data_IF_396027961655
#
_entry.id   IF_396027961655
#
_cell.length_a   1.000
_cell.length_b   1.000
_cell.length_c   1.000
_cell.angle_alpha   90.00
_cell.angle_beta   90.00
_cell.angle_gamma   90.00
#
_symmetry.space_group_name_H-M   'P 1'
#
loop_
_entity.id
_entity.type
_entity.pdbx_description
1 polymer ?
#
# COMPACT_ATOMS: atom_id res chain seq x y z
N UNK A 1 -0.70 -8.39 32.44
CA UNK A 1 0.30 -8.23 31.52
C UNK A 1 1.05 -7.11 31.15
N UNK A 2 2.27 -6.83 31.84
CA UNK A 2 2.92 -5.26 31.85
C UNK A 2 2.41 -4.84 30.12
N UNK A 3 2.27 -3.67 29.72
CA UNK A 3 2.81 -3.22 28.66
C UNK A 3 3.66 -2.74 28.75
N UNK A 4 4.71 -3.28 27.64
CA UNK A 4 6.07 -2.91 27.25
C UNK A 4 6.02 -1.51 26.95
N UNK A 5 7.30 -0.64 27.32
CA UNK A 5 7.32 0.46 26.90
C UNK A 5 8.67 0.64 26.09
N UNK A 6 8.37 1.19 25.04
CA UNK A 6 9.41 1.21 23.94
C UNK A 6 10.14 2.49 23.54
N UNK A 7 11.04 3.00 23.83
CA UNK A 7 11.99 4.22 23.24
C UNK A 7 12.27 4.08 21.88
N UNK A 8 11.81 5.15 21.83
CA UNK A 8 11.99 5.70 19.76
C UNK A 8 12.48 6.60 19.55
N UNK A 9 14.11 6.45 19.32
CA UNK A 9 15.02 7.67 18.99
C UNK A 9 14.87 8.18 17.69
N UNK A 10 14.40 9.37 17.11
CA UNK A 10 14.19 9.46 15.47
C UNK A 10 12.45 9.40 15.42
N UNK A 11 11.76 9.36 16.54
CA UNK A 11 10.38 9.02 16.40
C UNK A 11 9.69 10.27 15.25
N UNK A 12 9.68 11.58 15.27
CA UNK A 12 9.27 12.11 14.43
C UNK A 12 9.49 11.67 12.44
N UNK A 13 10.70 11.05 12.87
CA UNK A 13 11.02 10.43 11.27
C UNK A 13 9.89 9.82 10.34
N UNK A 14 10.15 9.61 9.08
CA UNK A 14 9.35 9.08 8.12
C UNK A 14 8.89 7.46 9.05
N UNK A 15 10.23 6.58 9.25
CA UNK A 15 9.83 5.00 10.04
C UNK A 15 9.56 5.17 11.18
N UNK A 16 9.97 6.53 12.13
CA UNK A 16 9.35 6.74 13.41
C UNK A 16 8.24 7.03 13.74
N UNK A 17 7.66 7.58 13.16
CA UNK A 17 6.09 8.00 12.90
C UNK A 17 4.59 6.27 12.71
N UNK A 18 5.49 5.93 11.76
CA UNK A 18 4.89 4.52 11.34
C UNK A 18 5.32 3.57 11.88
N UNK A 19 6.43 3.58 12.82
CA UNK A 19 6.32 2.36 14.32
C UNK A 19 5.78 3.05 15.65
N UNK A 20 6.29 4.24 15.72
CA UNK A 20 5.07 4.68 17.03
C UNK A 20 3.65 4.73 17.30
N UNK A 21 3.05 5.22 15.76
CA UNK A 21 1.79 4.71 15.56
C UNK A 21 1.35 2.57 15.69
N UNK A 22 2.08 2.53 15.12
CA UNK A 22 1.97 0.70 14.85
C UNK A 22 2.15 0.10 16.46
N UNK A 23 3.60 0.77 17.51
CA UNK A 23 3.32 0.10 18.47
C UNK A 23 2.20 0.32 19.61
N UNK A 24 1.48 1.75 19.62
CA UNK A 24 0.15 1.64 19.58
C UNK A 24 -0.85 1.17 19.47
N UNK A 25 -0.92 0.46 18.62
CA UNK A 25 -2.27 -0.58 17.72
C UNK A 25 -2.07 -1.76 18.63
N UNK A 26 -0.88 -1.92 18.90
CA UNK A 26 0.20 -3.77 19.34
C UNK A 26 -0.33 -3.69 20.27
N UNK A 27 -0.59 -2.54 21.16
CA UNK A 27 -0.20 -2.43 23.19
C UNK A 27 0.88 -2.69 23.22
N UNK A 28 1.70 -1.60 22.93
CA UNK A 28 2.76 -1.33 23.32
C UNK A 28 2.76 0.19 23.90
N UNK A 29 3.49 0.80 25.05
CA UNK A 29 3.65 2.06 24.94
C UNK A 29 4.92 2.61 24.65
N UNK A 30 4.79 3.47 23.66
CA UNK A 30 6.13 4.72 22.66
C UNK A 30 6.55 5.08 23.64
N UNK A 31 8.15 5.79 23.76
CA UNK A 31 8.56 6.84 24.64
C UNK A 31 9.17 7.51 23.20
N UNK A 32 8.51 8.66 22.40
CA UNK A 32 9.15 9.34 21.55
C UNK A 32 10.32 10.59 21.94
N UNK A 33 11.25 9.76 20.94
CA UNK A 33 12.52 10.82 21.02
C UNK A 33 12.53 11.46 19.95
N UNK A 34 12.59 12.95 19.98
CA UNK A 34 13.07 13.59 18.57
C UNK A 34 14.02 14.71 19.00
N UNK A 35 14.62 15.96 17.66
CA UNK A 35 15.71 16.29 17.88
C UNK A 35 15.12 17.70 18.70
N UNK A 36 14.00 17.76 19.13
CA UNK A 36 13.70 18.74 20.22
C UNK A 36 13.64 18.01 21.80
N UNK A 37 14.22 16.60 21.88
CA UNK A 37 13.78 16.07 23.31
C UNK A 37 14.87 16.68 23.68
N UNK A 38 15.22 16.84 25.49
CA UNK A 38 16.36 17.08 25.78
C UNK A 38 16.73 15.99 26.30
N UNK A 39 18.21 16.17 26.83
CA UNK A 39 19.21 15.10 27.52
C UNK A 39 18.85 14.07 28.72
N UNK A 40 17.82 14.92 29.81
CA UNK A 40 17.10 14.77 30.74
C UNK A 40 15.84 13.86 30.26
N UNK A 41 15.46 14.63 28.89
CA UNK A 41 13.90 13.40 28.47
C UNK A 41 14.41 12.03 27.98
N UNK A 42 15.90 12.04 27.42
CA UNK A 42 16.49 10.53 26.89
C UNK A 42 16.26 9.77 28.36
N UNK A 43 17.39 10.22 29.55
CA UNK A 43 17.48 9.76 30.33
C UNK A 43 16.34 9.08 30.58
N UNK A 44 15.30 9.64 30.96
CA UNK A 44 14.18 9.80 31.67
C UNK A 44 13.76 8.73 30.82
N UNK A 45 13.21 9.03 29.77
CA UNK A 45 13.33 7.43 28.37
C UNK A 45 13.73 6.04 28.75
N UNK A 46 15.12 5.82 28.80
CA UNK A 46 15.79 5.33 28.86
C UNK A 46 15.59 4.59 30.09
N UNK A 47 15.31 4.93 31.43
CA UNK A 47 14.95 4.43 32.85
C UNK A 47 14.01 3.65 32.72
N UNK A 48 12.80 4.12 32.14
CA UNK A 48 10.85 3.57 31.63
C UNK A 48 11.54 2.46 30.94
N UNK A 49 12.28 2.55 29.93
CA UNK A 49 11.93 1.39 28.87
C UNK A 49 12.02 -0.18 29.10
N UNK A 50 11.57 -0.73 28.25
CA UNK A 50 12.11 -2.64 28.15
C UNK A 50 12.57 -2.40 26.99
N UNK A 51 12.40 -1.85 25.87
CA UNK A 51 13.54 -1.80 25.24
C UNK A 51 13.95 -0.36 23.97
N UNK A 52 14.89 -0.32 23.33
CA UNK A 52 15.26 0.86 22.26
C UNK A 52 15.00 0.65 21.44
N UNK A 53 14.32 1.54 20.18
CA UNK A 53 14.35 1.71 18.52
C UNK A 53 15.20 2.45 18.08
N UNK A 54 16.27 2.57 17.56
CA UNK A 54 17.18 4.21 16.96
C UNK A 54 17.14 4.53 15.65
N UNK A 55 16.47 4.61 15.49
CA UNK A 55 15.85 5.26 14.50
C UNK A 55 16.51 6.94 14.02
N UNK A 56 17.33 7.14 14.62
CA UNK A 56 18.18 8.89 14.44
C UNK A 56 19.18 8.48 13.46
N UNK A 57 19.65 9.40 12.70
CA UNK A 57 20.80 9.35 11.91
C UNK A 57 19.96 10.37 11.27
N UNK A 58 21.75 11.40 10.16
CA UNK A 58 21.45 11.71 8.74
C UNK A 58 21.81 10.80 7.72
N UNK A 59 20.87 11.25 6.56
CA UNK A 59 20.85 10.49 5.38
C UNK A 59 21.21 11.62 4.25
N UNK A 60 21.33 13.03 4.64
CA UNK A 60 21.66 13.68 3.54
C UNK A 60 21.71 15.29 4.38
N UNK A 61 23.07 15.59 5.35
CA UNK A 61 23.53 16.58 5.96
C UNK A 61 23.51 17.89 4.89
N UNK A 62 23.65 18.88 5.12
CA UNK A 62 24.07 19.87 4.07
C UNK A 62 25.55 20.28 4.08
N UNK A 63 26.15 19.54 5.13
CA UNK A 63 27.30 19.47 5.09
C UNK A 63 28.13 17.99 5.44
N UNK A 64 28.55 17.01 4.62
CA UNK A 64 29.26 15.68 4.72
C UNK A 64 29.85 15.82 6.21
N UNK A 65 30.66 16.45 7.01
CA UNK A 65 31.41 16.29 7.94
C UNK A 65 30.60 16.40 8.92
N UNK A 66 29.09 16.61 9.13
CA UNK A 66 28.75 16.54 9.78
C UNK A 66 27.68 14.75 9.98
N UNK A 67 28.09 14.15 9.21
CA UNK A 67 27.67 12.68 8.89
C UNK A 67 28.58 11.78 10.30
N UNK A 68 29.60 12.24 10.42
CA UNK A 68 30.16 11.52 12.01
C UNK A 68 29.69 11.95 13.13
N UNK A 69 29.50 13.67 13.39
CA UNK A 69 28.79 13.69 14.29
C UNK A 69 27.47 13.23 14.56
N UNK A 70 26.81 13.56 13.62
CA UNK A 70 25.40 13.04 13.94
C UNK A 70 25.37 11.76 14.13
N UNK A 71 25.91 10.68 13.31
CA UNK A 71 25.38 9.13 13.45
C UNK A 71 26.40 8.22 14.08
N UNK A 72 27.67 8.85 14.58
CA UNK A 72 28.44 8.14 15.49
C UNK A 72 28.20 8.67 16.58
N UNK A 73 28.64 10.32 16.83
CA UNK A 73 28.68 10.49 18.29
C UNK A 73 27.12 10.29 18.95
N UNK A 74 25.77 11.02 18.40
CA UNK A 74 24.99 10.40 18.70
C UNK A 74 24.40 8.76 19.32
N UNK A 75 24.72 7.97 18.51
CA UNK A 75 25.04 6.69 18.64
C UNK A 75 25.56 6.44 19.88
N UNK A 76 27.05 6.46 20.25
CA UNK A 76 27.31 7.32 21.46
C UNK A 76 27.10 7.58 22.44
N UNK A 77 26.38 8.56 22.11
CA UNK A 77 25.70 9.22 23.58
C UNK A 77 24.66 8.85 23.83
N UNK A 78 23.94 7.52 22.75
CA UNK A 78 22.67 6.73 23.58
C UNK A 78 23.22 5.50 24.17
N UNK A 79 24.26 4.89 23.82
CA UNK A 79 24.65 4.22 24.03
C UNK A 79 25.46 4.29 25.96
N UNK A 80 25.73 5.59 26.10
CA UNK A 80 26.39 5.77 27.09
C UNK A 80 25.66 6.09 28.29
N UNK A 81 24.42 7.02 27.28
CA UNK A 81 23.16 6.85 28.30
C UNK A 81 22.47 5.62 28.83
N UNK A 82 22.57 4.64 28.19
CA UNK A 82 22.21 3.04 28.26
C UNK A 82 22.88 2.40 29.10
N UNK A 83 24.11 2.78 29.38
CA UNK A 83 24.85 2.19 30.18
C UNK A 83 24.66 3.01 31.53
N UNK A 84 24.56 4.15 31.39
CA UNK A 84 24.42 5.09 33.03
C UNK A 84 23.04 4.64 33.37
N UNK A 85 22.04 4.56 33.01
CA UNK A 85 20.41 3.39 33.29
C UNK A 85 21.05 2.32 33.98
N UNK A 86 22.07 1.36 33.80
CA UNK A 86 22.47 0.61 34.47
C UNK A 86 21.75 -0.49 33.67
N UNK A 87 20.74 -0.83 33.27
CA UNK A 87 19.71 -2.25 32.42
C UNK A 87 20.48 -2.28 31.01
N UNK A 88 20.53 -3.83 30.83
CA UNK A 88 20.81 -4.37 29.92
C UNK A 88 19.56 -4.18 29.01
N UNK A 89 19.10 -3.37 28.33
CA UNK A 89 18.25 -3.62 27.15
C UNK A 89 18.30 -3.77 26.20
N UNK A 90 17.54 -4.28 25.10
CA UNK A 90 17.41 -4.57 23.93
C UNK A 90 17.62 -3.68 23.13
N UNK A 91 18.31 -3.40 21.85
CA UNK A 91 18.71 -2.05 20.83
C UNK A 91 18.14 -2.67 19.65
N UNK A 92 17.61 -2.36 18.73
CA UNK A 92 17.36 -2.50 17.56
C UNK A 92 17.58 -1.35 17.22
N UNK A 93 18.52 -0.99 15.94
CA UNK A 93 18.91 -0.24 15.20
C UNK A 93 18.93 -0.23 13.76
N UNK A 94 18.20 0.87 12.94
CA UNK A 94 18.43 1.30 11.79
C UNK A 94 19.55 1.83 11.05
N UNK A 95 20.05 1.15 10.61
CA UNK A 95 21.58 1.13 9.98
C UNK A 95 21.01 1.63 8.13
N UNK A 96 21.96 1.04 7.47
CA UNK A 96 22.12 1.29 6.33
C UNK A 96 22.94 0.67 5.29
N UNK A 97 22.31 -0.22 3.52
CA UNK A 97 22.82 -0.91 3.70
C UNK A 97 24.22 -0.72 2.91
N UNK A 98 24.31 0.85 2.38
CA UNK A 98 26.14 1.59 2.91
C UNK A 98 26.50 1.17 3.56
N UNK A 99 25.91 1.01 5.23
CA UNK A 99 27.14 0.70 5.93
C UNK A 99 28.46 0.52 5.66
N UNK A 100 29.91 0.55 5.89
CA UNK A 100 31.13 0.23 5.32
C UNK A 100 31.52 0.13 3.65
N UNK A 101 30.72 0.99 3.03
CA UNK A 101 31.59 1.55 1.84
C UNK A 101 31.95 2.39 2.17
N UNK A 102 32.85 2.57 1.30
CA UNK A 102 33.92 3.49 1.24
C UNK A 102 33.36 5.12 0.52
N UNK A 103 32.59 5.61 1.60
CA UNK A 103 32.01 7.23 1.74
C UNK A 103 31.98 7.16 3.02
N UNK A 104 31.40 8.74 3.02
CA UNK A 104 31.63 9.21 4.56
C UNK A 104 30.14 8.85 4.92
N UNK A 105 29.37 8.49 4.35
CA UNK A 105 27.78 8.11 4.73
C UNK A 105 28.58 6.87 4.76
N UNK A 106 28.73 5.83 4.61
CA UNK A 106 28.91 4.35 4.76
C UNK A 106 29.94 4.22 5.91
N UNK A 107 31.18 4.97 6.20
CA UNK A 107 31.65 4.94 7.21
C UNK A 107 31.20 5.80 8.72
N UNK A 108 30.15 6.53 8.28
CA UNK A 108 29.25 7.00 9.33
C UNK A 108 28.02 6.10 10.32
N UNK A 109 27.95 5.64 9.15
CA UNK A 109 26.66 4.31 9.38
C UNK A 109 27.52 3.21 10.00
N UNK A 110 28.64 2.64 9.66
CA UNK A 110 29.21 1.92 10.50
C UNK A 110 29.91 2.12 11.78
N UNK A 111 30.21 3.63 11.59
CA UNK A 111 30.88 3.74 12.79
C UNK A 111 29.73 3.65 14.30
N UNK A 112 28.16 4.26 13.56
CA UNK A 112 27.00 4.49 14.79
C UNK A 112 27.11 2.79 14.60
N UNK A 113 26.65 1.99 14.00
CA UNK A 113 26.63 0.29 14.59
C UNK A 113 27.62 -0.33 15.66
N UNK A 114 28.94 0.63 15.10
CA UNK A 114 30.22 -0.07 15.94
C UNK A 114 29.83 0.52 17.83
N UNK A 115 29.39 1.59 17.56
CA UNK A 115 29.33 2.23 18.88
C UNK A 115 28.08 1.93 19.72
N UNK A 116 27.11 1.22 19.04
CA UNK A 116 26.17 0.43 19.79
C UNK A 116 26.50 -1.14 19.84
N UNK A 117 26.92 -1.68 19.33
CA UNK A 117 27.26 -2.86 19.23
C UNK A 117 28.36 -3.31 20.40
N UNK A 118 29.00 -2.38 20.55
CA UNK A 118 29.66 -1.87 22.07
C UNK A 118 29.22 -2.38 23.64
N UNK A 119 27.45 -1.92 23.68
CA UNK A 119 26.97 -1.97 24.41
C UNK A 119 26.71 -4.34 25.00
N UNK A 120 26.93 -4.95 23.82
CA UNK A 120 26.72 -6.43 24.16
C UNK A 120 28.08 -6.57 25.08
N UNK A 121 29.37 -5.70 24.84
CA UNK A 121 30.57 -5.76 25.50
C UNK A 121 30.50 -5.42 26.72
N UNK A 122 29.79 -4.47 27.16
CA UNK A 122 29.96 -3.36 27.61
C UNK A 122 29.21 -4.14 29.16
N UNK A 123 27.59 -4.26 28.83
CA UNK A 123 26.69 -4.76 29.95
C UNK A 123 25.71 -6.09 29.63
N UNK A 124 26.17 -6.55 28.17
CA UNK A 124 25.52 -7.65 28.28
C UNK A 124 24.54 -7.47 27.16
N UNK A 125 23.82 -5.93 26.55
CA UNK A 125 22.86 -6.08 25.83
C UNK A 125 22.75 -6.70 24.58
N UNK A 126 21.41 -6.77 24.30
CA UNK A 126 21.40 -7.30 22.93
C UNK A 126 21.23 -6.83 21.67
N UNK A 127 22.11 -6.27 20.67
CA UNK A 127 21.83 -5.42 19.48
C UNK A 127 21.73 -6.09 18.56
N UNK A 128 20.30 -5.64 17.85
CA UNK A 128 19.66 -6.02 16.83
C UNK A 128 20.17 -4.67 15.33
N UNK A 129 20.85 -5.17 14.48
CA UNK A 129 21.25 -4.29 13.67
C UNK A 129 20.28 -4.75 11.93
N UNK A 130 19.77 -3.91 11.48
CA UNK A 130 19.26 -3.68 10.35
C UNK A 130 19.68 -2.87 9.35
N UNK A 131 20.73 -3.18 8.32
CA UNK A 131 20.98 -2.21 7.22
C UNK A 131 20.10 -2.39 6.05
N UNK A 132 19.37 -1.02 6.20
CA UNK A 132 18.16 -0.86 5.45
C UNK A 132 18.40 -0.56 3.83
N UNK A 133 18.32 -1.01 3.02
CA UNK A 133 18.21 -0.37 1.29
C UNK A 133 17.41 0.77 1.95
N UNK A 134 16.62 1.53 0.19
CA UNK A 134 16.20 2.38 0.32
C UNK A 134 14.44 2.21 1.04
N UNK A 135 14.18 3.23 1.77
CA UNK A 135 13.12 2.53 2.73
C UNK A 135 12.26 3.43 1.92
N UNK A 136 10.80 3.34 1.60
CA UNK A 136 9.72 4.33 0.36
C UNK A 136 8.44 3.83 1.66
N UNK A 137 7.38 4.76 1.35
CA UNK A 137 6.04 4.45 2.15
C UNK A 137 5.67 5.48 2.17
N UNK A 138 4.54 5.50 3.12
CA UNK A 138 3.64 6.37 3.46
C UNK A 138 3.95 7.33 4.53
N UNK A 139 3.71 8.88 4.06
CA UNK A 139 4.43 9.89 5.42
C UNK A 139 5.85 9.94 4.97
N UNK A 140 6.78 9.26 3.92
CA UNK A 140 8.14 9.84 3.26
C UNK A 140 8.15 11.59 2.83
N UNK A 141 9.16 12.07 3.40
CA UNK A 141 9.13 13.31 2.87
C UNK A 141 9.44 13.68 1.09
N UNK A 142 8.82 13.87 0.21
CA UNK A 142 9.10 14.17 -0.67
C UNK A 142 10.07 15.93 -1.43
N UNK A 143 10.48 15.13 -1.98
CA UNK A 143 11.81 16.62 -2.52
C UNK A 143 12.97 16.57 -1.01
N UNK A 144 13.41 15.56 -0.73
CA UNK A 144 14.51 15.29 0.16
C UNK A 144 15.58 14.38 -0.13
N UNK A 145 15.15 13.15 0.31
CA UNK A 145 15.83 11.72 0.10
C UNK A 145 15.45 10.65 -0.51
N UNK A 146 14.32 10.68 -0.78
CA UNK A 146 13.15 9.36 -1.54
C UNK A 146 12.38 9.54 -2.92
N UNK A 147 13.55 9.15 -4.00
CA UNK A 147 12.71 9.12 -5.09
C UNK A 147 11.21 8.87 -5.24
N UNK A 148 11.05 7.86 -4.55
CA UNK A 148 9.47 6.97 -4.58
C UNK A 148 8.57 8.12 -3.85
N UNK A 149 8.87 8.49 -2.99
CA UNK A 149 8.23 9.84 -2.82
C UNK A 149 7.94 11.05 -3.56
N UNK A 150 9.51 11.58 -3.82
CA UNK A 150 9.13 12.26 -4.53
C UNK A 150 8.75 12.50 -5.76
N UNK A 151 8.43 11.12 -6.66
CA UNK A 151 7.66 10.79 -7.66
C UNK A 151 5.93 11.27 -7.43
N UNK A 152 5.90 10.03 -6.82
CA UNK A 152 4.30 9.61 -5.71
C UNK A 152 3.64 11.19 -5.68
N UNK A 153 4.84 12.21 -5.23
CA UNK A 153 4.04 13.91 -4.74
C UNK A 153 3.79 14.43 -6.29
N UNK A 154 4.67 14.50 -6.38
CA UNK A 154 4.65 15.58 -7.81
C UNK A 154 3.64 14.58 -9.06
N UNK A 155 3.71 13.52 -9.39
CA UNK A 155 3.03 12.69 -10.50
C UNK A 155 1.34 12.85 -9.49
N UNK A 156 0.97 12.90 -8.85
CA UNK A 156 -0.14 13.26 -7.65
C UNK A 156 -0.59 14.37 -8.12
N UNK A 157 0.09 15.12 -8.19
CA UNK A 157 -0.18 16.81 -8.69
C UNK A 157 0.47 17.32 -10.44
N UNK A 158 0.31 16.49 -10.85
CA UNK A 158 0.52 16.65 -11.99
C UNK A 158 1.86 17.61 -12.44
N UNK A 159 2.89 17.66 -11.37
CA UNK A 159 3.81 18.19 -11.63
C UNK A 159 5.10 17.27 -12.35
N UNK A 160 5.95 17.86 -12.94
CA UNK A 160 7.04 17.28 -14.00
C UNK A 160 8.20 16.66 -12.04
N UNK A 161 8.86 15.32 -12.62
CA UNK A 161 9.61 14.48 -12.18
C UNK A 161 10.90 14.76 -12.94
N UNK A 162 11.75 14.64 -12.58
CA UNK A 162 13.09 14.68 -13.09
C UNK A 162 14.21 13.39 -13.03
N UNK A 163 14.08 12.96 -13.90
CA UNK A 163 15.05 11.22 -13.82
C UNK A 163 16.52 11.60 -15.29
N UNK A 164 17.76 11.62 -14.25
CA UNK A 164 18.67 11.79 -15.19
C UNK A 164 19.61 9.86 -15.40
N UNK A 165 19.09 9.43 -14.87
CA UNK A 165 19.57 7.77 -15.37
C UNK A 165 18.16 7.10 -14.84
N UNK A 166 17.34 6.62 -15.99
CA UNK A 166 15.96 5.64 -15.63
C UNK A 166 16.95 4.23 -15.46
N UNK A 167 17.90 3.63 -15.56
CA UNK A 167 18.38 2.42 -15.85
C UNK A 167 19.24 2.30 -14.48
N UNK A 168 19.44 3.31 -13.57
CA UNK A 168 19.97 3.09 -12.41
C UNK A 168 19.35 1.97 -11.40
N UNK A 169 20.05 1.48 -10.67
CA UNK A 169 19.49 0.09 -9.83
C UNK A 169 18.90 0.68 -8.47
N UNK A 170 17.98 0.43 -7.89
CA UNK A 170 16.95 0.22 -6.91
C UNK A 170 16.99 -1.01 -6.23
N UNK A 171 16.73 -0.65 -4.96
CA UNK A 171 16.61 -1.50 -3.76
C UNK A 171 15.86 -1.14 -3.43
N UNK A 172 14.60 -1.39 -2.93
CA UNK A 172 13.48 -0.86 -1.99
C UNK A 172 12.89 -2.03 -0.68
N UNK A 173 12.96 -1.35 -0.13
CA UNK A 173 11.70 -2.20 1.24
C UNK A 173 11.45 -1.09 0.86
N UNK A 174 9.45 -2.24 1.63
CA UNK A 174 8.84 -0.72 2.09
C UNK A 174 8.49 -0.44 3.86
N UNK A 175 7.59 0.21 4.17
CA UNK A 175 8.14 0.87 5.61
C UNK A 175 7.37 -0.31 6.24
N UNK A 176 6.01 -0.81 5.84
CA UNK A 176 5.31 -1.76 7.03
C UNK A 176 6.18 -2.39 6.97
N UNK A 177 6.52 -3.69 6.26
CA UNK A 177 8.10 -4.56 6.33
C UNK A 177 8.71 -4.27 7.42
N UNK A 178 9.70 -3.36 7.32
CA UNK A 178 10.88 -2.91 8.17
C UNK A 178 10.03 -2.98 9.95
N UNK A 179 8.64 -1.98 9.76
CA UNK A 179 8.04 -1.70 11.44
C UNK A 179 7.38 -3.18 11.89
N UNK A 180 7.30 -4.18 10.84
CA UNK A 180 6.81 -5.66 10.97
C UNK A 180 8.26 -6.55 11.75
N UNK A 181 9.28 -6.43 10.61
CA UNK A 181 10.26 -7.18 10.76
C UNK A 181 10.84 -6.62 12.61
N UNK A 182 11.03 -5.16 12.68
CA UNK A 182 11.43 -4.67 14.60
C UNK A 182 10.03 -5.35 15.43
N UNK A 183 9.10 -4.92 14.76
CA UNK A 183 8.29 -5.46 16.34
C UNK A 183 8.24 -7.09 16.32
N UNK A 184 8.48 -7.84 15.13
CA UNK A 184 9.41 -9.67 15.43
C UNK A 184 10.41 -9.41 16.70
N UNK A 185 11.58 -8.49 16.50
CA UNK A 185 12.18 -8.23 17.17
C UNK A 185 12.30 -8.46 18.81
N UNK A 186 10.98 -6.96 18.80
CA UNK A 186 10.67 -7.07 20.24
C UNK A 186 9.86 -8.23 20.57
N UNK A 187 8.64 -8.78 20.00
CA UNK A 187 8.15 -10.14 20.54
C UNK A 187 8.73 -11.32 20.72
N UNK A 188 9.54 -11.87 19.86
CA UNK A 188 10.71 -12.85 19.87
C UNK A 188 11.66 -12.96 20.31
N UNK A 189 12.05 -11.79 20.92
CA UNK A 189 14.06 -11.65 21.36
C UNK A 189 14.73 -12.64 20.24
N UNK A 190 15.10 -12.83 19.27
CA UNK A 190 16.19 -13.56 18.79
C UNK A 190 17.23 -13.04 19.37
N UNK A 191 18.58 -13.82 18.94
CA UNK A 191 19.64 -13.92 19.29
C UNK A 191 19.88 -12.88 18.44
N UNK A 192 20.67 -11.84 19.41
CA UNK A 192 21.83 -10.31 18.71
C UNK A 192 22.36 -10.46 17.33
N UNK A 193 22.79 -9.86 16.64
CA UNK A 193 23.56 -9.41 15.69
C UNK A 193 22.68 -8.63 14.33
N UNK A 194 23.28 -9.18 13.51
CA UNK A 194 22.17 -8.87 11.88
C UNK A 194 21.29 -9.27 11.30
N UNK A 195 20.35 -8.56 10.71
CA UNK A 195 19.01 -8.97 10.83
C UNK A 195 18.36 -8.21 9.45
N UNK A 196 17.49 -8.72 8.70
CA UNK A 196 17.82 -8.57 7.03
C UNK A 196 15.73 -8.52 6.99
N UNK A 197 15.46 -7.25 6.53
CA UNK A 197 14.08 -7.16 6.19
C UNK A 197 13.18 -7.81 5.07
N UNK A 198 12.39 -8.62 4.92
CA UNK A 198 12.04 -9.39 4.29
C UNK A 198 10.27 -8.89 3.68
N UNK A 199 9.69 -8.82 2.62
CA UNK A 199 9.93 -8.50 1.49
C UNK A 199 11.40 -7.61 0.97
N UNK A 200 12.34 -7.52 0.35
CA UNK A 200 12.96 -6.70 -1.05
C UNK A 200 12.65 -7.01 -2.23
N UNK A 201 12.95 -5.37 -2.94
CA UNK A 201 12.67 -5.67 -4.15
C UNK A 201 13.56 -4.81 -4.57
N UNK A 202 14.30 -5.65 -5.78
CA UNK A 202 15.18 -5.30 -6.92
C UNK A 202 14.51 -4.54 -8.23
N UNK A 203 14.88 -3.32 -8.31
CA UNK A 203 14.18 -2.42 -9.95
C UNK A 203 14.90 -1.51 -10.18
N UNK A 204 14.78 -0.51 -10.92
CA UNK A 204 15.27 0.77 -11.59
C UNK A 204 14.40 2.34 -11.07
N UNK A 205 14.98 3.25 -11.32
CA UNK A 205 14.34 4.49 -11.40
C UNK A 205 13.50 4.49 -12.07
N UNK A 206 13.62 4.00 -13.76
CA UNK A 206 12.73 4.61 -14.94
C UNK A 206 11.61 3.65 -14.10
N UNK A 207 11.83 2.27 -14.01
CA UNK A 207 10.51 1.15 -13.44
C UNK A 207 9.81 1.78 -12.65
N UNK A 208 10.44 2.43 -11.89
CA UNK A 208 9.11 2.98 -10.49
C UNK A 208 8.37 4.49 -10.97
N UNK A 209 9.15 5.14 -11.54
CA UNK A 209 8.67 6.72 -12.35
C UNK A 209 7.29 6.10 -13.40
N UNK A 210 7.48 4.76 -14.12
CA UNK A 210 6.41 3.94 -14.99
C UNK A 210 5.02 3.64 -14.50
N UNK A 211 5.63 3.00 -13.13
CA UNK A 211 4.88 2.29 -12.59
C UNK A 211 3.55 3.46 -11.68
N UNK A 212 4.39 4.24 -11.32
CA UNK A 212 3.35 5.59 -10.78
C UNK A 212 2.94 6.43 -11.70
N UNK A 213 3.48 6.49 -12.92
CA UNK A 213 2.33 7.28 -13.48
C UNK A 213 1.25 6.32 -14.12
N UNK A 214 1.54 5.24 -14.38
CA UNK A 214 0.49 4.67 -14.36
C UNK A 214 -0.90 4.06 -13.61
N UNK A 215 -0.26 4.70 -12.05
CA UNK A 215 -1.82 4.63 -11.24
C UNK A 215 -2.10 6.24 -11.51
N UNK A 216 -1.20 6.83 -12.09
CA UNK A 216 -2.31 8.24 -11.71
C UNK A 216 -3.08 7.96 -13.05
N UNK A 217 -2.70 7.84 -14.20
CA UNK A 217 -3.45 7.38 -15.19
C UNK A 217 -4.55 6.78 -15.33
N UNK A 218 -4.59 5.58 -14.16
CA UNK A 218 -5.79 4.95 -13.83
C UNK A 218 -7.60 5.81 -13.32
N UNK A 219 -6.72 6.92 -13.02
CA UNK A 219 -7.93 7.76 -12.80
C UNK A 219 -8.65 8.26 -13.91
N UNK A 220 -7.83 8.92 -15.17
CA UNK A 220 -8.28 9.09 -16.31
C UNK A 220 -9.02 7.94 -17.07
N UNK A 221 -8.30 6.85 -16.86
CA UNK A 221 -8.44 5.46 -18.09
C UNK A 221 -9.81 4.61 -17.19
N UNK A 222 -10.22 4.19 -16.11
CA UNK A 222 -10.69 3.50 -15.34
C UNK A 222 -9.78 2.06 -15.00
N UNK A 223 -8.67 2.43 -16.08
CA UNK A 223 -8.04 0.68 -16.18
C UNK A 223 -7.04 1.02 -14.82
N UNK A 224 -7.03 -0.18 -14.03
CA UNK A 224 -5.65 -1.08 -13.58
C UNK A 224 -5.00 -1.66 -13.43
N UNK A 225 -3.68 -1.61 -13.37
CA UNK A 225 -2.47 -2.90 -13.49
C UNK A 225 -2.61 -3.70 -12.20
N UNK A 226 -1.72 -4.47 -12.65
CA UNK A 226 -1.52 -5.15 -10.70
C UNK A 226 -1.33 -4.42 -9.70
N UNK A 227 -2.31 -4.18 -8.50
CA UNK A 227 -1.45 -3.30 -7.14
C UNK A 227 -2.19 -4.23 -5.81
N UNK A 228 -2.16 -5.72 -6.06
CA UNK A 228 -2.96 -6.55 -4.79
C UNK A 228 -1.88 -7.49 -4.38
N UNK A 229 -0.82 -7.46 -4.76
CA UNK A 229 0.38 -7.98 -3.84
C UNK A 229 1.90 -7.26 -4.37
N UNK A 230 3.55 -7.91 -3.42
CA UNK A 230 4.50 -7.02 -4.03
C UNK A 230 5.20 -5.68 -4.06
N UNK A 231 5.28 -5.39 -4.79
CA UNK A 231 5.98 -3.91 -4.96
C UNK A 231 5.31 -3.50 -5.61
N UNK A 232 4.17 -3.62 -6.53
CA UNK A 232 2.94 -2.88 -7.17
C UNK A 232 2.12 -2.36 -5.94
N UNK A 233 2.02 -3.56 -5.06
CA UNK A 233 0.46 -3.05 -4.19
C UNK A 233 1.59 -1.95 -2.91
N UNK A 234 2.96 -2.02 -2.84
CA UNK A 234 3.36 -1.28 -2.01
C UNK A 234 3.69 0.58 -2.57
N UNK A 235 3.59 0.24 -3.81
CA UNK A 235 3.74 1.43 -4.41
C UNK A 235 2.47 2.15 -4.50
N UNK A 236 1.45 1.26 -5.27
CA UNK A 236 0.41 1.79 -5.62
C UNK A 236 -0.40 2.66 -4.02
N UNK A 237 -0.21 1.74 -2.83
CA UNK A 237 -0.70 2.38 -1.22
C UNK A 237 0.15 3.82 -0.85
N UNK A 238 1.82 3.66 -1.25
CA UNK A 238 2.49 4.76 -1.21
C UNK A 238 2.21 5.87 -2.44
N UNK A 239 1.69 5.66 -3.60
CA UNK A 239 1.57 6.64 -4.48
C UNK A 239 -0.49 7.12 -3.85
N UNK A 240 -1.13 6.83 -3.79
CA UNK A 240 -2.30 7.30 -3.07
C UNK A 240 -2.35 7.94 -1.63
N UNK A 241 -1.74 7.68 -0.76
CA UNK A 241 -0.60 8.28 0.38
C UNK A 241 -0.16 9.86 -0.14
N UNK A 242 0.09 9.93 -1.29
CA UNK A 242 0.82 11.19 -1.49
C UNK A 242 -0.66 12.22 -2.13
N UNK A 243 -1.95 11.66 -2.53
CA UNK A 243 -2.90 12.37 -3.24
C UNK A 243 -3.38 13.26 -1.99
N UNK A 244 -3.26 15.06 -2.69
CA UNK A 244 -4.24 15.70 -1.48
C UNK A 244 -5.58 14.88 -1.14
N UNK A 245 -6.27 16.10 -0.16
CA UNK A 245 -7.62 15.66 0.42
C UNK A 245 -8.24 15.72 -0.56
N UNK A 246 -7.93 16.90 -1.87
CA UNK A 246 -8.95 17.06 -2.70
C UNK A 246 -9.18 16.46 -3.55
N UNK A 247 -8.75 15.63 -4.10
CA UNK A 247 -8.04 14.63 -5.07
C UNK A 247 -8.52 13.27 -4.60
N UNK A 248 -9.21 12.84 -3.04
CA UNK A 248 -9.57 11.54 -2.56
C UNK A 248 -10.89 10.92 -3.62
N UNK A 249 -11.39 12.07 -4.40
CA UNK A 249 -12.56 11.74 -5.02
C UNK A 249 -12.16 11.66 -6.46
N UNK A 250 -12.97 10.90 -7.47
CA UNK A 250 -12.81 11.79 -8.97
C UNK A 250 -14.10 11.43 -9.24
N UNK A 251 -15.27 11.73 -10.30
CA UNK A 251 -15.55 10.98 -10.96
C UNK A 251 -15.58 10.26 -12.22
N UNK A 252 -16.78 9.29 -12.42
CA UNK A 252 -16.59 8.47 -13.20
C UNK A 252 -17.86 8.90 -14.04
N UNK A 253 -17.80 8.36 -16.14
CA UNK A 253 -19.02 8.79 -16.41
C UNK A 253 -20.09 7.76 -16.16
N UNK A 254 -20.90 8.36 -16.54
CA UNK A 254 -22.55 7.72 -16.33
C UNK A 254 -22.98 7.78 -17.76
N UNK A 255 -23.45 6.59 -17.90
CA UNK A 255 -24.80 6.85 -19.86
C UNK A 255 -26.08 6.69 -18.71
N UNK A 256 -27.37 7.85 -18.84
CA UNK A 256 -28.32 7.78 -18.77
C UNK A 256 -29.07 7.67 -19.79
N UNK A 257 -30.43 7.15 -20.08
CA UNK A 257 -31.56 7.27 -20.79
C UNK A 257 -32.89 6.76 -19.92
N UNK A 258 -34.03 6.87 -20.51
CA UNK A 258 -35.32 6.81 -19.85
C UNK A 258 -35.11 5.69 -18.79
N UNK A 259 -34.50 4.69 -19.55
CA UNK A 259 -34.63 3.04 -18.90
C UNK A 259 -33.67 2.72 -17.48
N UNK A 260 -32.83 4.16 -17.58
CA UNK A 260 -32.50 4.11 -16.15
C UNK A 260 -30.49 4.87 -16.69
N UNK A 261 -29.66 4.06 -15.92
CA UNK A 261 -28.05 4.18 -15.94
C UNK A 261 -27.22 3.35 -15.71
N UNK A 262 -26.25 3.73 -16.34
CA UNK A 262 -24.85 3.13 -16.46
C UNK A 262 -23.64 3.63 -16.96
N UNK A 263 -23.13 2.67 -15.42
CA UNK A 263 -21.75 3.17 -15.05
C UNK A 263 -20.24 2.44 -14.87
N UNK A 264 -19.26 2.33 -15.96
CA UNK A 264 -18.41 1.45 -15.43
C UNK A 264 -17.10 2.03 -14.20
N UNK A 265 -17.19 1.22 -13.58
CA UNK A 265 -16.60 1.76 -12.09
C UNK A 265 -15.03 1.25 -11.78
N UNK A 266 -14.27 0.62 -12.52
CA UNK A 266 -13.21 -0.57 -12.36
C UNK A 266 -12.96 -1.27 -13.95
N UNK A 267 -12.37 -1.08 -14.52
CA UNK A 267 -11.57 -2.07 -15.80
C UNK A 267 -9.98 -2.81 -15.01
N UNK A 268 -9.77 -3.78 -15.10
CA UNK A 268 -8.54 -4.76 -14.81
C UNK A 268 -8.15 -4.72 -15.98
N UNK A 269 -6.58 -4.86 -16.32
CA UNK A 269 -5.94 -5.33 -17.32
C UNK A 269 -6.37 -7.03 -17.95
N UNK A 270 -6.27 -7.67 -16.55
CA UNK A 270 -6.40 -9.33 -16.64
C UNK A 270 -7.59 -9.71 -16.05
N UNK A 271 -8.28 -9.17 -15.44
CA UNK A 271 -9.25 -9.90 -14.51
C UNK A 271 -10.36 -8.99 -14.21
N UNK A 272 -11.00 -8.93 -15.82
CA UNK A 272 -12.16 -8.11 -16.47
C UNK A 272 -12.95 -7.19 -15.74
N UNK A 273 -13.96 -6.77 -15.74
CA UNK A 273 -14.40 -5.29 -15.19
C UNK A 273 -15.69 -4.98 -14.86
N UNK A 274 -15.51 -4.19 -14.12
CA UNK A 274 -16.79 -3.79 -12.95
C UNK A 274 -17.79 -2.32 -13.24
N UNK A 275 -19.09 -3.05 -13.40
CA UNK A 275 -19.99 -1.98 -13.88
C UNK A 275 -21.01 -1.78 -12.80
N UNK A 276 -21.43 -0.60 -12.41
CA UNK A 276 -22.89 -0.19 -12.19
C UNK A 276 -24.41 -0.44 -13.02
N UNK A 277 -25.54 -0.53 -12.60
CA UNK A 277 -26.29 0.07 -13.45
C UNK A 277 -28.03 0.19 -12.78
N UNK A 278 -28.97 0.53 -13.40
CA UNK A 278 -29.75 1.03 -12.62
C UNK A 278 -31.01 0.88 -13.64
N UNK A 279 -31.75 0.35 -12.91
CA UNK A 279 -33.48 0.06 -14.00
C UNK A 279 -34.81 0.33 -13.34
N UNK A 280 -35.56 1.31 -14.26
CA UNK A 280 -36.48 1.59 -13.70
C UNK A 280 -37.45 0.72 -13.62
N UNK A 281 -38.95 0.45 -12.69
CA UNK A 281 -39.90 -0.24 -12.98
C UNK A 281 -40.06 -1.20 -14.25
N UNK A 282 -40.46 -1.89 -14.98
CA UNK A 282 -40.80 -2.82 -15.90
C UNK A 282 -40.16 -2.35 -16.86
N UNK A 283 -39.03 -1.89 -16.78
CA UNK A 283 -37.70 -1.74 -17.79
C UNK A 283 -37.26 -3.63 -18.08
N UNK A 284 -36.57 -3.95 -19.07
CA UNK A 284 -35.90 -4.49 -19.48
C UNK A 284 -34.59 -4.34 -19.73
N UNK A 285 -33.57 -5.19 -20.04
CA UNK A 285 -32.03 -4.55 -20.38
C UNK A 285 -31.75 -6.05 -20.68
N UNK A 286 -30.77 -5.64 -21.65
CA UNK A 286 -30.32 -7.24 -22.42
C UNK A 286 -30.47 -7.61 -23.68
N UNK A 287 -31.40 -8.82 -23.70
CA UNK A 287 -31.80 -9.46 -25.38
C UNK A 287 -30.81 -9.75 -26.37
N UNK A 288 -29.64 -10.22 -25.58
CA UNK A 288 -28.25 -10.34 -26.21
C UNK A 288 -27.84 -12.51 -26.02
N UNK A 289 -27.05 -12.75 -26.84
CA UNK A 289 -26.13 -13.86 -26.08
C UNK A 289 -24.84 -13.49 -26.37
N UNK A 290 -23.63 -14.09 -26.21
CA UNK A 290 -22.22 -13.73 -26.22
C UNK A 290 -21.81 -15.39 -26.86
N UNK A 291 -20.06 -15.25 -27.58
CA UNK A 291 -19.60 -16.62 -27.70
C UNK A 291 -18.57 -16.91 -26.95
N UNK A 292 -18.14 -15.88 -25.79
CA UNK A 292 -16.61 -16.28 -25.45
C UNK A 292 -17.54 -15.17 -24.10
N UNK A 293 -17.53 -14.05 -23.58
CA UNK A 293 -18.00 -12.78 -23.02
C UNK A 293 -18.99 -13.73 -22.13
N UNK A 294 -18.56 -14.25 -20.53
CA UNK A 294 -19.19 -13.75 -19.67
C UNK A 294 -19.39 -12.72 -18.21
N UNK A 295 -20.51 -12.76 -18.28
CA UNK A 295 -20.73 -11.52 -17.24
C UNK A 295 -21.42 -12.49 -15.80
N UNK A 296 -21.48 -11.30 -14.31
CA UNK A 296 -21.72 -12.03 -13.19
C UNK A 296 -22.61 -10.64 -12.29
N UNK A 297 -23.88 -11.00 -12.50
CA UNK A 297 -24.76 -10.12 -12.17
C UNK A 297 -25.53 -10.24 -10.55
N UNK A 298 -25.38 -9.01 -9.81
CA UNK A 298 -25.63 -9.19 -8.38
C UNK A 298 -26.58 -7.96 -8.38
N UNK A 299 -27.73 -8.45 -8.35
CA UNK A 299 -29.06 -7.14 -7.42
C UNK A 299 -28.24 -6.78 -6.00
N UNK A 300 -28.52 -5.48 -6.13
CA UNK A 300 -27.83 -5.49 -4.51
C UNK A 300 -29.33 -4.38 -4.21
N UNK A 301 -30.03 -3.90 -4.80
CA UNK A 301 -31.41 -3.13 -4.10
C UNK A 301 -32.48 -3.54 -5.49
N UNK A 302 -33.79 -3.43 -5.03
CA UNK A 302 -34.82 -3.96 -5.94
C UNK A 302 -34.81 -5.36 -6.51
N UNK A 303 -35.91 -6.12 -7.16
CA UNK A 303 -36.06 -7.12 -7.51
C UNK A 303 -36.15 -7.23 -9.19
N UNK A 304 -35.40 -8.62 -9.75
CA UNK A 304 -35.18 -8.24 -10.87
C UNK A 304 -35.21 -10.16 -11.09
N UNK A 305 -35.80 -10.02 -12.72
CA UNK A 305 -35.99 -11.73 -13.22
C UNK A 305 -35.25 -11.56 -14.48
N UNK A 306 -34.28 -13.02 -14.28
CA UNK A 306 -33.46 -13.14 -15.61
C UNK A 306 -34.38 -14.11 -16.33
N UNK A 307 -33.97 -14.15 -17.83
CA UNK A 307 -34.63 -15.09 -18.44
C UNK A 307 -32.99 -15.36 -19.21
N UNK A 308 -33.62 -16.94 -20.00
CA UNK A 308 -32.36 -17.50 -20.73
C UNK A 308 -33.06 -18.06 -22.00
N UNK A 309 -32.79 -17.96 -22.96
CA UNK A 309 -32.65 -19.14 -24.36
C UNK A 309 -31.59 -19.47 -24.12
N UNK A 310 -31.90 -21.09 -24.93
CA UNK A 310 -30.54 -21.48 -25.56
C UNK A 310 -30.68 -21.08 -26.90
N UNK A 311 -29.16 -21.37 -27.72
CA UNK A 311 -29.16 -20.62 -28.81
C UNK A 311 -29.65 -21.49 -29.84
N UNK A 312 -29.74 -23.09 -29.61
CA UNK A 312 -29.27 -23.87 -30.44
C UNK A 312 -30.61 -24.90 -30.24
N UNK A 313 -30.80 -25.46 -28.90
CA UNK A 313 -31.90 -26.28 -28.67
C UNK A 313 -32.79 -25.35 -28.07
N UNK A 314 -33.17 -24.05 -28.03
CA UNK A 314 -34.31 -23.09 -26.94
C UNK A 314 -34.55 -23.64 -25.80
N UNK A 315 -33.85 -24.36 -25.40
CA UNK A 315 -34.16 -24.51 -23.39
C UNK A 315 -34.51 -23.30 -22.96
N UNK A 316 -35.48 -23.17 -22.05
CA UNK A 316 -35.90 -21.99 -21.08
C UNK A 316 -35.35 -21.64 -19.81
N UNK A 317 -34.74 -20.98 -19.44
CA UNK A 317 -35.19 -21.08 -17.79
C UNK A 317 -35.28 -19.15 -17.55
N UNK A 318 -35.64 -19.25 -16.23
CA UNK A 318 -35.86 -17.93 -15.94
C UNK A 318 -35.94 -18.31 -14.17
N UNK A 319 -35.59 -16.99 -13.54
CA UNK A 319 -35.21 -17.21 -12.24
C UNK A 319 -35.93 -15.54 -11.46
N UNK A 320 -36.02 -15.01 -10.26
CA UNK A 320 -36.14 -13.97 -9.45
C UNK A 320 -34.86 -14.20 -8.38
N UNK A 321 -34.75 -12.61 -8.42
CA UNK A 321 -34.07 -12.17 -7.45
C UNK A 321 -34.07 -11.08 -6.78
N UNK A 322 -33.41 -10.62 -5.64
CA UNK A 322 -33.11 -9.94 -4.97
C UNK A 322 -32.39 -8.83 -4.42
N UNK A 323 -32.37 -7.85 -3.81
CA UNK A 323 -31.09 -6.89 -3.02
C UNK A 323 -31.52 -7.66 -1.96
N UNK A 324 -32.64 -8.52 -1.08
CA UNK A 324 -32.38 -9.19 -0.09
C UNK A 324 -32.39 -10.57 0.44
N UNK A 325 -31.95 -11.20 -0.86
CA UNK A 325 -31.08 -12.37 -1.16
C UNK A 325 -30.08 -12.09 -2.14
N UNK A 326 -28.74 -11.76 -1.57
CA UNK A 326 -27.86 -12.07 -2.46
C UNK A 326 -27.28 -12.67 -3.46
N UNK A 327 -27.68 -13.01 -4.73
CA UNK A 327 -27.58 -14.14 -5.57
C UNK A 327 -27.38 -13.39 -6.67
N UNK A 328 -25.58 -14.59 -7.09
CA UNK A 328 -24.90 -14.24 -7.98
C UNK A 328 -25.76 -14.80 -9.42
N UNK A 329 -26.32 -14.27 -10.39
CA UNK A 329 -26.55 -15.06 -11.88
C UNK A 329 -25.75 -14.75 -13.00
N UNK A 330 -25.41 -15.73 -13.66
CA UNK A 330 -24.64 -15.52 -14.39
C UNK A 330 -24.82 -15.55 -15.61
N UNK A 331 -24.23 -14.79 -17.11
CA UNK A 331 -24.56 -14.84 -17.94
C UNK A 331 -23.74 -15.98 -18.83
N UNK A 332 -24.15 -16.77 -19.46
CA UNK A 332 -23.94 -18.47 -20.13
C UNK A 332 -23.62 -18.43 -21.50
N UNK A 333 -22.74 -18.42 -22.12
CA UNK A 333 -22.06 -18.48 -23.49
C UNK A 333 -23.06 -19.34 -24.38
N UNK A 334 -23.66 -19.22 -25.73
CA UNK A 334 -24.41 -19.79 -26.42
C UNK A 334 -25.86 -19.65 -25.87
N UNK A 335 -25.99 -18.91 -24.74
CA UNK A 335 -27.80 -18.43 -24.21
C UNK A 335 -27.69 -16.78 -23.93
N UNK A 336 -28.83 -16.45 -24.65
CA UNK A 336 -29.43 -15.35 -24.71
C UNK A 336 -30.04 -14.75 -23.54
N UNK A 337 -29.59 -13.71 -23.20
CA UNK A 337 -30.24 -13.37 -21.61
C UNK A 337 -30.71 -11.91 -21.52
N UNK A 338 -31.89 -11.66 -20.83
CA UNK A 338 -32.25 -10.41 -20.21
C UNK A 338 -32.85 -10.33 -19.08
N UNK A 339 -32.68 -9.12 -18.58
CA UNK A 339 -32.74 -8.62 -17.17
C UNK A 339 -34.17 -7.66 -17.04
N UNK A 340 -34.75 -7.66 -16.06
CA UNK A 340 -36.22 -7.07 -16.30
C UNK A 340 -36.39 -7.14 -14.75
N UNK A 341 -36.52 -5.47 -14.31
CA UNK A 341 -36.92 -5.03 -12.95
C UNK A 341 -38.66 -5.29 -12.73
N UNK A 342 -38.85 -6.26 -11.82
CA UNK A 342 -39.93 -6.51 -11.61
C UNK A 342 -40.64 -5.93 -10.32
N UNK A 343 -39.29 -5.51 -9.59
CA UNK A 343 -40.34 -4.69 -8.54
C UNK A 343 -41.12 -3.04 -8.76
N UNK A 344 -41.49 -2.28 -8.22
CA UNK A 344 -42.12 -1.08 -8.08
C UNK A 344 -41.13 0.00 -7.43
N UNK A 345 -39.85 0.06 -7.26
CA UNK A 345 -38.87 0.90 -7.11
C UNK A 345 -37.61 0.99 -8.01
N UNK A 346 -36.92 1.67 -8.29
CA UNK A 346 -35.26 1.54 -8.90
C UNK A 346 -34.47 -0.23 -8.13
N UNK A 347 -33.75 -1.26 -9.13
CA UNK A 347 -33.59 -1.94 -9.33
C UNK A 347 -31.65 -1.64 -9.76
N UNK A 348 -31.46 -1.62 -8.73
CA UNK A 348 -29.68 -1.26 -8.82
C UNK A 348 -28.99 -2.48 -8.63
N UNK A 349 -28.10 -2.75 -9.77
CA UNK A 349 -27.23 -4.14 -9.99
C UNK A 349 -25.73 -3.45 -10.12
N UNK A 350 -25.29 -4.70 -9.92
CA UNK A 350 -23.88 -4.47 -9.95
C UNK A 350 -22.94 -5.73 -10.77
N UNK A 351 -22.69 -5.17 -11.99
CA UNK A 351 -22.22 -6.27 -12.68
C UNK A 351 -20.04 -6.93 -12.85
N UNK A 352 -20.06 -7.45 -13.54
CA UNK A 352 -18.78 -8.00 -13.46
C UNK A 352 -18.90 -8.61 -14.91
N UNK A 353 -17.80 -8.70 -15.89
CA UNK A 353 -17.63 -9.14 -17.33
C UNK A 353 -16.25 -9.28 -17.13
N UNK A 354 -16.00 -10.59 -18.06
CA UNK A 354 -14.41 -10.84 -17.79
C UNK A 354 -13.67 -10.33 -18.72
N UNK A 355 -14.05 -9.41 -19.83
CA UNK A 355 -12.81 -8.76 -20.19
C UNK A 355 -13.94 -7.31 -20.40
N UNK A 356 -12.67 -6.43 -20.77
CA UNK A 356 -13.25 -5.15 -21.39
C UNK A 356 -13.67 -4.80 -22.62
N UNK A 357 -15.03 -3.80 -22.67
CA UNK A 357 -15.90 -3.98 -23.35
C UNK A 357 -15.03 -3.38 -24.73
N UNK A 358 -14.70 -4.28 -26.07
CA UNK A 358 -14.38 -3.82 -27.31
C UNK A 358 -15.41 -3.57 -27.84
N UNK A 359 -15.58 -2.05 -28.45
CA UNK A 359 -16.40 -1.55 -29.35
C UNK A 359 -16.29 -2.20 -31.35
N UNK A 360 -15.54 -2.64 -31.41
CA UNK A 360 -14.89 -3.29 -32.80
C UNK A 360 -15.46 -4.71 -32.40
N UNK A 361 -15.18 -5.74 -31.55
CA UNK A 361 -15.04 -6.70 -30.90
C UNK A 361 -16.41 -6.93 -30.08
N UNK A 362 -17.58 -6.64 -30.29
CA UNK A 362 -18.36 -6.28 -28.44
C UNK A 362 -18.75 -8.25 -28.44
N UNK A 363 -18.31 -8.72 -28.71
CA UNK A 363 -19.02 -10.47 -28.55
C UNK A 363 -20.42 -10.00 -28.14
N UNK A 364 -21.22 -9.48 -28.53
CA UNK A 364 -22.46 -9.35 -28.12
C UNK A 364 -23.17 -9.36 -29.43
N UNK A 365 -24.50 -9.91 -29.42
CA UNK A 365 -24.77 -9.99 -31.03
C UNK A 365 -26.24 -10.22 -30.17
N UNK A 366 -27.20 -9.30 -30.60
CA UNK A 366 -29.07 -9.17 -30.52
C UNK A 366 -29.86 -10.54 -30.74
N UNK A 367 -29.96 -11.15 -29.51
CA UNK A 367 -30.99 -11.98 -29.60
C UNK A 367 -32.32 -12.29 -28.86
N UNK A 368 -33.44 -12.24 -29.12
CA UNK A 368 -34.81 -12.46 -28.22
C UNK A 368 -34.52 -13.71 -27.32
N UNK A 369 -35.33 -13.31 -26.04
CA UNK A 369 -35.16 -14.33 -25.23
C UNK A 369 -36.67 -14.92 -24.82
N UNK A 370 -37.78 -13.79 -25.39
CA UNK A 370 -38.74 -14.42 -25.41
C UNK A 370 -39.34 -14.73 -26.54
N UNK A 371 -40.77 -15.69 -26.63
CA UNK A 371 -41.32 -15.88 -27.91
C UNK A 371 -41.43 -14.36 -29.18
#
# INVERSE_FOLDING_TARGET
MTIGTILVTGADGFIGRNLVLRLTEVGYRPIAITRASTASQLADGITQADAVVHLAGANRPQDPAEFMAINRDASAALADAIVAGGRALPVIVASSSRAGEDSDYGHSKLAGEQALAALGERIGAAVHVFRLPNVFGKWARPDYNSAVATFCHRIARGTPIDIHDPAAPLRLVYVDDVVAAFLAILSDAPPAGQHEVSPMYDTTVGAVADTIRGYAATRATGIIGPVGTGLERALYATYVSHLSPESFSYPITTHSDPRGAFAEMLKTIDSGQFSVFNAHPGVTRGGHYHHTKTEKFLIVHGRARFRFRHMITGDFHELDTSGDELRIVETVPGWAHDVTNIGDELMISLLWANEIFDRQKPDTIAAAVGA
#
